data_IF_765615253003
#
_entry.id   IF_765615253003
#
_cell.length_a   1.000
_cell.length_b   1.000
_cell.length_c   1.000
_cell.angle_alpha   90.00
_cell.angle_beta   90.00
_cell.angle_gamma   90.00
#
_symmetry.space_group_name_H-M   'P 1'
#
loop_
_entity.id
_entity.type
_entity.pdbx_description
1 polymer ?
#
# COMPACT_ATOMS: atom_id res chain seq x y z
N UNK A 1 -3.35 0.35 -2.25
CA UNK A 1 -2.76 0.93 -3.06
C UNK A 1 -1.38 0.12 -3.25
N UNK A 2 -0.99 -0.74 -2.34
CA UNK A 2 0.47 -1.95 -2.57
C UNK A 2 -0.02 -2.32 -3.81
N UNK A 3 -1.55 -3.05 -4.21
CA UNK A 3 -1.86 -4.32 -4.91
C UNK A 3 -1.52 -3.61 -6.31
N UNK A 4 -2.34 -2.45 -6.14
CA UNK A 4 -2.24 -1.46 -7.93
C UNK A 4 -0.91 -0.96 -8.30
N UNK A 5 -0.21 -0.64 -7.27
CA UNK A 5 0.78 -0.17 -7.58
C UNK A 5 1.86 -1.54 -8.30
N UNK A 6 1.53 -2.66 -7.51
CA UNK A 6 2.69 -3.80 -7.71
C UNK A 6 1.90 -4.25 -9.13
N UNK A 7 0.74 -4.17 -9.28
CA UNK A 7 -0.41 -4.44 -10.57
C UNK A 7 0.38 -3.75 -12.15
N UNK A 8 0.58 -2.29 -11.57
CA UNK A 8 0.75 -1.14 -12.58
C UNK A 8 2.83 -1.52 -12.74
N UNK A 9 3.41 -1.97 -12.24
CA UNK A 9 4.87 -2.04 -11.97
C UNK A 9 4.99 -3.54 -12.77
N UNK A 10 4.31 -4.34 -12.62
CA UNK A 10 4.46 -5.77 -13.27
C UNK A 10 3.86 -5.07 -14.90
N UNK A 11 2.69 -4.76 -15.01
CA UNK A 11 2.52 -4.57 -16.27
C UNK A 11 3.30 -3.37 -17.25
N UNK A 12 3.90 -2.75 -16.25
CA UNK A 12 4.69 -2.01 -17.18
C UNK A 12 6.00 -2.61 -17.89
N UNK A 13 6.27 -3.70 -17.07
CA UNK A 13 7.50 -4.70 -17.05
C UNK A 13 7.20 -5.87 -18.40
N UNK A 14 5.52 -5.91 -18.55
CA UNK A 14 5.55 -7.19 -19.04
C UNK A 14 5.33 -6.29 -20.88
N UNK A 15 5.45 -5.03 -20.76
CA UNK A 15 5.23 -4.15 -22.53
C UNK A 15 4.45 -4.69 -23.16
N UNK A 16 2.96 -5.54 -23.03
CA UNK A 16 1.79 -5.68 -23.67
C UNK A 16 2.10 -7.32 -24.04
N UNK A 17 3.11 -7.91 -22.94
CA UNK A 17 2.78 -9.72 -23.11
C UNK A 17 1.71 -10.01 -22.47
N UNK A 18 1.11 -11.12 -22.58
CA UNK A 18 0.12 -11.43 -21.76
C UNK A 18 0.77 -12.30 -20.23
N UNK A 19 -0.41 -12.71 -19.72
CA UNK A 19 -0.16 -13.01 -18.47
C UNK A 19 0.29 -14.49 -18.12
N UNK A 20 1.85 -14.90 -18.00
CA UNK A 20 2.03 -16.08 -17.88
C UNK A 20 2.26 -16.50 -16.48
N UNK A 21 1.57 -17.25 -15.94
CA UNK A 21 1.26 -17.67 -14.80
C UNK A 21 2.25 -18.56 -14.19
N UNK A 22 3.11 -19.23 -15.11
CA UNK A 22 4.08 -20.52 -14.57
C UNK A 22 5.23 -19.21 -13.97
N UNK A 23 5.36 -18.59 -15.30
CA UNK A 23 6.63 -17.72 -15.04
C UNK A 23 6.52 -16.50 -13.89
N UNK A 24 5.30 -16.34 -13.49
CA UNK A 24 4.27 -14.91 -11.92
C UNK A 24 4.37 -16.02 -10.83
N UNK A 25 4.18 -17.16 -10.94
CA UNK A 25 4.55 -17.91 -9.74
C UNK A 25 6.15 -18.14 -8.99
N UNK A 26 7.04 -18.22 -10.65
CA UNK A 26 8.38 -18.51 -10.08
C UNK A 26 9.17 -17.60 -9.72
N UNK A 27 8.49 -16.48 -10.07
CA UNK A 27 8.77 -15.26 -9.74
C UNK A 27 9.15 -15.08 -8.65
N UNK A 28 10.53 -15.07 -7.25
CA UNK A 28 10.67 -14.85 -6.29
C UNK A 28 10.42 -13.82 -6.12
N UNK A 29 9.58 -12.96 -5.55
CA UNK A 29 9.54 -11.18 -5.09
C UNK A 29 9.75 -11.08 -3.73
N UNK A 30 11.05 -10.25 -2.94
CA UNK A 30 10.51 -9.95 -2.13
C UNK A 30 9.36 -9.40 -0.92
N UNK A 31 9.24 -10.25 0.00
CA UNK A 31 7.72 -9.96 0.31
C UNK A 31 7.92 -8.55 1.30
N UNK A 32 9.12 -8.80 2.21
CA UNK A 32 9.04 -7.39 3.15
C UNK A 32 8.65 -6.27 2.61
N UNK A 33 8.87 -5.30 1.47
CA UNK A 33 8.82 -4.22 1.20
C UNK A 33 7.24 -3.73 1.67
N UNK A 34 6.21 -4.86 0.33
CA UNK A 34 5.33 -4.62 0.88
C UNK A 34 4.57 -4.64 2.15
N UNK A 35 5.17 -5.85 3.33
CA UNK A 35 4.42 -5.66 4.60
C UNK A 35 5.59 -4.33 5.08
N UNK A 36 6.09 -4.02 5.20
CA UNK A 36 6.31 -2.76 5.58
C UNK A 36 5.82 -1.18 5.31
N UNK A 37 5.42 -1.48 4.36
CA UNK A 37 4.66 -0.31 3.28
C UNK A 37 2.77 -0.58 4.08
N UNK A 38 2.52 -1.44 4.31
CA UNK A 38 1.79 -2.01 4.78
C UNK A 38 1.52 -1.69 6.40
N UNK A 39 2.00 -1.92 7.22
CA UNK A 39 2.30 -1.84 8.32
C UNK A 39 2.39 -0.47 8.65
N UNK A 40 3.42 0.29 7.52
CA UNK A 40 3.83 1.81 7.93
C UNK A 40 2.18 3.01 7.36
N UNK A 41 1.67 1.86 6.34
CA UNK A 41 0.24 2.54 6.09
C UNK A 41 -1.20 2.52 7.34
N UNK A 42 -1.09 1.22 8.13
CA UNK A 42 -2.00 0.87 8.65
C UNK A 42 -1.51 1.92 9.96
N UNK A 43 -0.79 2.13 10.31
CA UNK A 43 0.43 2.85 11.40
C UNK A 43 -0.27 4.32 11.03
N UNK A 44 0.08 5.13 10.27
CA UNK A 44 -0.25 6.01 9.96
C UNK A 44 -1.76 6.50 9.97
N UNK A 45 -2.71 5.63 9.63
CA UNK A 45 -4.26 5.60 10.13
C UNK A 45 -4.95 5.69 11.23
N UNK A 46 -4.01 5.18 11.83
CA UNK A 46 -4.39 4.61 13.30
C UNK A 46 -5.04 5.95 14.07
N UNK A 47 -4.43 7.20 13.93
CA UNK A 47 -4.57 8.75 14.53
C UNK A 47 -6.06 9.24 13.56
N UNK A 48 -6.18 8.58 12.59
CA UNK A 48 -7.36 9.23 11.82
C UNK A 48 -8.60 8.21 11.52
N UNK A 49 -8.34 6.98 12.31
CA UNK A 49 -10.07 5.94 12.91
C UNK A 49 -10.55 6.57 13.55
N UNK A 50 -11.60 6.24 13.48
CA UNK A 50 -13.47 6.99 14.35
C UNK A 50 -14.18 5.49 14.66
N UNK A 51 -14.05 4.61 15.15
CA UNK A 51 -14.72 3.53 15.59
C UNK A 51 -15.30 3.62 16.83
N UNK A 52 -16.20 2.93 16.89
CA UNK A 52 -16.87 2.63 18.51
C UNK A 52 -15.80 2.05 19.80
N UNK A 53 -14.99 1.42 19.29
CA UNK A 53 -13.86 1.09 20.33
C UNK A 53 -13.29 2.13 20.58
N UNK A 54 -12.41 2.62 19.05
CA UNK A 54 -11.31 3.17 19.55
C UNK A 54 -11.33 4.86 18.75
N UNK A 55 -11.22 5.90 19.10
CA UNK A 55 -10.89 7.30 18.72
C UNK A 55 -10.14 7.68 18.78
N UNK A 56 -9.11 8.16 17.09
CA UNK A 56 -7.71 8.68 17.34
C UNK A 56 -7.52 10.00 17.59
N UNK A 57 -6.67 10.60 17.70
CA UNK A 57 -6.93 12.43 18.25
C UNK A 57 -7.07 12.57 17.06
N UNK A 58 -6.58 12.73 15.58
CA UNK A 58 -6.77 13.44 14.80
C UNK A 58 -8.12 13.58 14.58
N UNK A 59 -9.03 11.73 14.60
CA UNK A 59 -10.31 11.90 14.10
C UNK A 59 -11.09 12.50 15.09
N UNK A 60 -10.51 12.67 16.26
CA UNK A 60 -11.43 13.75 17.64
C UNK A 60 -11.22 15.26 17.46
N UNK A 61 -10.48 15.77 16.72
CA UNK A 61 -10.05 17.09 16.15
C UNK A 61 -10.77 17.13 15.45
N UNK A 62 -11.42 16.29 14.10
CA UNK A 62 -12.59 16.10 13.27
C UNK A 62 -13.77 15.72 13.45
N UNK A 63 -13.94 16.14 14.72
CA UNK A 63 -15.59 15.68 15.32
C UNK A 63 -16.07 14.10 15.28
N UNK A 64 -15.12 13.42 14.88
CA UNK A 64 -15.37 12.24 14.69
C UNK A 64 -15.07 11.91 13.12
N UNK A 65 -14.70 12.49 12.39
CA UNK A 65 -14.60 12.00 10.83
C UNK A 65 -13.62 10.92 10.90
N UNK A 66 -14.04 9.66 10.51
CA UNK A 66 -12.40 8.64 9.88
C UNK A 66 -12.41 8.69 8.49
N UNK A 67 -11.34 9.15 8.46
CA UNK A 67 -10.25 9.34 7.17
C UNK A 67 -9.11 8.48 7.44
N UNK A 68 -9.50 6.77 7.82
CA UNK A 68 -8.20 5.85 8.60
C UNK A 68 -8.20 5.11 6.92
N UNK A 69 -8.99 5.00 5.63
CA UNK A 69 -9.14 4.64 4.57
C UNK A 69 -8.72 5.07 3.42
N UNK A 70 -8.86 6.58 3.13
CA UNK A 70 -7.86 7.38 2.61
C UNK A 70 -6.42 7.89 2.89
N UNK A 71 -6.32 8.10 4.23
CA UNK A 71 -4.71 7.75 4.97
C UNK A 71 -4.03 7.05 4.54
N UNK A 72 -4.82 5.73 4.61
CA UNK A 72 -4.20 4.14 4.73
C UNK A 72 -3.50 4.15 3.17
N UNK A 73 -4.64 4.52 2.46
CA UNK A 73 -4.16 4.41 1.26
C UNK A 73 -3.08 5.45 0.58
N UNK A 74 -3.26 6.68 0.68
CA UNK A 74 -2.22 7.67 0.43
C UNK A 74 -0.66 7.30 0.94
N UNK A 75 -0.71 6.97 2.27
CA UNK A 75 0.80 6.32 2.85
C UNK A 75 1.04 5.40 2.22
N UNK A 76 0.19 4.11 2.05
CA UNK A 76 0.91 3.10 1.05
C UNK A 76 1.11 3.43 -0.20
N UNK A 77 0.34 4.34 -0.82
CA UNK A 77 1.01 4.52 -2.22
C UNK A 77 1.87 5.33 -2.03
N UNK A 78 2.59 6.38 -1.04
CA UNK A 78 4.04 6.95 -0.83
C UNK A 78 5.37 6.49 -0.60
N UNK A 79 4.86 5.37 0.27
CA UNK A 79 5.72 4.63 1.05
C UNK A 79 6.29 3.41 0.13
N UNK A 80 5.44 2.59 -0.90
CA UNK A 80 5.43 1.30 -1.34
C UNK A 80 5.91 1.93 -2.86
N UNK A 81 5.33 2.47 -3.51
CA UNK A 81 5.95 3.53 -5.02
C UNK A 81 7.49 3.12 -5.00
N UNK A 82 8.81 4.44 -4.32
CA UNK A 82 9.94 4.21 -4.04
C UNK A 82 10.13 3.12 -4.08
N UNK A 83 9.81 2.39 -3.00
CA UNK A 83 10.32 0.78 -2.68
C UNK A 83 10.25 -0.02 -3.99
N UNK A 84 9.27 -0.01 -4.77
CA UNK A 84 9.28 -1.26 -5.39
C UNK A 84 9.87 -0.39 -6.97
N UNK A 85 9.95 1.12 -6.94
CA UNK A 85 10.65 1.18 -8.80
C UNK A 85 12.10 1.73 -8.37
N UNK A 86 12.62 2.11 -6.92
CA UNK A 86 14.18 1.79 -6.57
C UNK A 86 14.79 0.62 -6.95
N UNK A 87 14.36 -0.88 -6.83
CA UNK A 87 14.84 -1.86 -6.92
C UNK A 87 14.78 -2.61 -8.47
N UNK A 88 15.04 -1.37 -9.62
CA UNK A 88 15.42 -1.33 -10.98
C UNK A 88 16.62 -0.98 -11.30
N UNK A 89 17.75 -1.09 -10.29
CA UNK A 89 19.11 -0.86 -10.91
C UNK A 89 19.77 -1.94 -10.40
#
# INVERSE_FOLDING_TARGET
AIVIVDWLARARARDGRPVDLAAEEAARVPWWPALMAFVAGFAVAVPFMSTGLYVGPVARALHGADLAYPVAFLAALLLYTPLRVRRRV
#
